data_IF_979045494570
#
_entry.id   IF_979045494570
#
_cell.length_a   1.000
_cell.length_b   1.000
_cell.length_c   1.000
_cell.angle_alpha   90.00
_cell.angle_beta   90.00
_cell.angle_gamma   90.00
#
_symmetry.space_group_name_H-M   'P 1'
#
loop_
_entity.id
_entity.type
_entity.pdbx_description
1 polymer ?
#
# COMPACT_ATOMS: atom_id res chain seq x y z
N UNK A 1 -26.27 -7.13 13.33
CA UNK A 1 -25.25 -7.34 12.52
C UNK A 1 -24.17 -6.94 12.31
N UNK A 2 -22.75 -7.15 12.59
CA UNK A 2 -21.55 -6.29 12.05
C UNK A 2 -21.56 -7.07 10.61
N UNK A 3 -20.91 -5.61 9.84
CA UNK A 3 -20.47 -6.28 8.33
C UNK A 3 -19.27 -6.99 8.52
N UNK A 4 -18.85 -8.24 7.35
CA UNK A 4 -17.68 -9.09 7.33
C UNK A 4 -17.11 -8.03 6.99
N UNK A 5 -15.68 -8.32 6.71
CA UNK A 5 -14.51 -7.49 6.09
C UNK A 5 -14.29 -8.80 5.30
N UNK A 6 -14.63 -9.69 5.27
CA UNK A 6 -13.86 -10.64 4.61
C UNK A 6 -15.39 -11.01 3.27
N UNK A 7 -14.80 -11.23 2.29
CA UNK A 7 -15.77 -11.81 1.21
C UNK A 7 -16.64 -13.29 1.54
N UNK A 8 -17.27 -13.30 0.62
CA UNK A 8 -18.26 -14.79 1.22
C UNK A 8 -17.63 -15.81 0.38
N UNK A 9 -17.00 -15.48 -1.02
CA UNK A 9 -16.17 -16.66 -1.86
C UNK A 9 -14.94 -17.23 -0.72
N UNK A 10 -14.47 -18.43 -0.79
CA UNK A 10 -13.33 -18.93 0.02
C UNK A 10 -12.18 -18.17 -0.72
N UNK A 11 -12.54 -18.32 -2.33
CA UNK A 11 -11.09 -17.50 -2.83
C UNK A 11 -10.86 -16.44 -2.81
N UNK A 12 -11.77 -15.74 -2.61
CA UNK A 12 -11.37 -14.01 -2.80
C UNK A 12 -11.06 -13.69 -1.20
N UNK A 13 -11.91 -14.42 -0.41
CA UNK A 13 -10.87 -14.92 1.15
C UNK A 13 -9.71 -14.80 1.78
N UNK A 14 -9.09 -15.76 1.07
CA UNK A 14 -7.72 -16.43 0.91
C UNK A 14 -6.93 -15.26 0.22
N UNK A 15 -7.63 -14.53 -0.94
CA UNK A 15 -6.70 -13.49 -1.42
C UNK A 15 -6.76 -12.43 -0.62
N UNK A 16 -7.50 -12.35 0.38
CA UNK A 16 -7.91 -11.12 1.27
C UNK A 16 -6.92 -11.14 2.52
N UNK A 17 -7.14 -12.55 2.30
CA UNK A 17 -5.58 -12.47 3.59
C UNK A 17 -4.21 -13.07 3.40
N UNK A 18 -3.76 -12.69 1.49
CA UNK A 18 -2.41 -13.22 1.08
C UNK A 18 -2.25 -11.54 0.76
N UNK A 19 -3.13 -10.71 0.73
CA UNK A 19 -2.94 -9.34 0.32
C UNK A 19 -2.46 -8.85 1.87
N UNK A 20 -3.21 -9.00 2.97
CA UNK A 20 -2.98 -8.65 4.57
C UNK A 20 -1.77 -8.87 4.57
N UNK A 21 -1.56 -10.12 4.47
CA UNK A 21 0.02 -11.27 4.68
C UNK A 21 1.16 -9.78 4.00
N UNK A 22 0.91 -9.72 3.19
CA UNK A 22 1.88 -9.27 1.89
C UNK A 22 1.93 -7.28 2.39
N UNK A 23 0.96 -7.09 2.90
CA UNK A 23 1.11 -5.56 3.11
C UNK A 23 1.56 -5.60 4.95
N UNK A 24 1.99 -6.80 5.50
CA UNK A 24 2.76 -6.25 6.82
C UNK A 24 3.78 -7.02 6.84
N UNK A 25 4.30 -8.37 6.24
CA UNK A 25 5.75 -8.81 5.61
C UNK A 25 6.37 -7.97 4.92
N UNK A 26 5.59 -7.38 3.96
CA UNK A 26 6.44 -6.45 2.57
C UNK A 26 6.40 -5.70 2.80
N UNK A 27 5.53 -4.37 2.52
CA UNK A 27 5.28 -3.39 2.64
C UNK A 27 5.68 -2.55 3.65
N UNK A 28 4.35 -2.90 4.85
CA UNK A 28 5.23 -2.15 6.16
C UNK A 28 6.60 -1.90 6.84
N UNK A 29 7.29 -3.36 6.27
CA UNK A 29 8.47 -3.48 6.71
C UNK A 29 10.09 -2.75 5.96
N UNK A 30 9.75 -2.76 4.42
CA UNK A 30 10.20 -2.23 3.62
C UNK A 30 10.08 -0.47 4.04
N UNK A 31 8.96 0.04 3.98
CA UNK A 31 8.88 1.50 4.25
C UNK A 31 9.40 1.82 6.04
N UNK A 32 9.37 0.62 6.58
CA UNK A 32 9.77 0.83 8.20
C UNK A 32 11.21 1.18 8.34
N UNK A 33 11.92 -0.15 7.50
CA UNK A 33 13.55 0.19 7.05
C UNK A 33 14.23 1.78 6.33
N UNK A 34 13.21 1.72 5.42
CA UNK A 34 13.27 3.24 4.44
C UNK A 34 13.71 4.03 5.10
N UNK A 35 12.21 4.22 6.29
CA UNK A 35 12.22 5.12 7.48
C UNK A 35 13.26 5.78 8.30
N UNK A 36 14.06 4.64 8.52
CA UNK A 36 14.99 4.34 10.01
C UNK A 36 16.18 4.43 8.93
N UNK A 37 16.67 4.55 7.67
CA UNK A 37 17.60 4.55 6.93
C UNK A 37 17.27 6.07 6.51
N UNK A 38 16.78 7.00 6.23
CA UNK A 38 16.67 8.42 5.76
C UNK A 38 16.52 8.96 7.34
N UNK A 39 16.45 8.37 8.19
CA UNK A 39 16.21 9.53 9.93
C UNK A 39 17.64 9.29 10.09
N UNK A 40 19.05 8.77 9.89
CA UNK A 40 20.33 9.06 10.05
C UNK A 40 20.42 10.08 9.33
N UNK A 41 21.64 10.88 10.47
CA UNK A 41 22.32 11.34 9.48
C UNK A 41 23.23 11.80 8.39
N UNK A 42 23.46 12.31 7.28
CA UNK A 42 23.08 12.23 5.77
C UNK A 42 24.60 11.35 5.65
N UNK A 43 25.60 11.40 6.64
CA UNK A 43 27.01 10.32 6.27
C UNK A 43 26.79 9.76 6.72
N UNK A 44 25.96 9.00 7.14
CA UNK A 44 25.93 7.39 8.20
C UNK A 44 24.58 6.66 7.16
N UNK A 45 24.19 7.08 6.27
CA UNK A 45 23.32 6.89 5.16
C UNK A 45 23.90 5.85 4.02
N UNK A 46 23.52 4.47 4.36
CA UNK A 46 23.47 3.55 2.92
C UNK A 46 22.68 3.83 2.16
N UNK A 47 23.18 4.92 0.73
CA UNK A 47 22.64 5.57 -0.45
C UNK A 47 22.41 4.59 -1.48
N UNK A 48 22.86 3.47 -1.32
CA UNK A 48 22.72 1.90 -2.01
C UNK A 48 21.80 1.34 -1.45
N UNK A 49 21.82 0.74 -0.28
CA UNK A 49 20.18 0.20 0.39
C UNK A 49 18.86 1.54 0.55
N UNK A 50 19.11 2.72 0.31
CA UNK A 50 18.24 3.95 0.05
C UNK A 50 17.42 3.41 -1.62
N UNK A 51 18.29 3.47 -2.36
CA UNK A 51 17.85 2.96 -3.84
C UNK A 51 17.40 1.73 -4.29
N UNK A 52 17.57 0.62 -2.97
CA UNK A 52 17.26 -0.25 -3.14
C UNK A 52 15.77 -0.91 -2.53
N UNK A 53 15.11 -0.13 -1.57
CA UNK A 53 14.28 0.19 -0.85
C UNK A 53 12.91 1.16 -2.34
N UNK A 54 13.62 2.54 -2.04
CA UNK A 54 13.03 3.06 -3.34
C UNK A 54 12.30 2.71 -4.52
N UNK A 55 13.21 1.56 -5.12
CA UNK A 55 12.64 0.62 -6.39
C UNK A 55 11.43 -0.60 -6.12
N UNK A 56 12.08 -1.18 -4.73
CA UNK A 56 10.98 -1.88 -4.15
C UNK A 56 9.57 -1.55 -3.98
N UNK A 57 9.34 -0.17 -3.14
CA UNK A 57 7.95 0.47 -3.29
C UNK A 57 7.92 1.25 -4.90
N UNK A 58 8.52 1.14 -5.22
CA UNK A 58 8.27 1.97 -6.99
C UNK A 58 7.52 0.72 -7.38
N UNK A 59 7.68 -0.60 -7.44
CA UNK A 59 7.09 -1.39 -8.13
C UNK A 59 6.30 -2.68 -7.43
N UNK A 60 6.03 -1.90 -6.33
CA UNK A 60 4.88 -3.00 -5.17
C UNK A 60 3.59 -1.75 -5.56
N UNK A 61 4.03 -0.33 -5.88
CA UNK A 61 3.14 0.64 -6.32
C UNK A 61 2.35 0.10 -7.43
N UNK A 62 3.55 -0.11 -8.26
CA UNK A 62 3.26 -0.33 -9.83
C UNK A 62 2.24 -1.61 -9.95
N UNK A 63 2.59 -2.67 -8.95
CA UNK A 63 1.63 -3.90 -8.35
C UNK A 63 0.37 -3.76 -7.99
N UNK A 64 0.03 -3.37 -6.91
CA UNK A 64 -1.25 -2.52 -6.55
C UNK A 64 -1.88 -1.38 -7.34
N UNK A 65 -1.43 -0.54 -8.23
CA UNK A 65 -2.60 0.40 -9.51
C UNK A 65 -2.79 -0.52 -10.37
N UNK A 66 -2.02 -1.62 -10.89
CA UNK A 66 -2.44 -2.79 -11.64
C UNK A 66 -3.94 -3.48 -10.86
N UNK A 67 -3.24 -3.81 -10.03
CA UNK A 67 -4.57 -4.44 -9.77
C UNK A 67 -6.00 -3.51 -8.91
N UNK A 68 -5.46 -2.45 -8.85
CA UNK A 68 -6.90 -1.81 -9.01
C UNK A 68 -7.72 -1.22 -10.34
N UNK A 69 -6.59 -1.65 -11.64
CA UNK A 69 -7.14 -1.28 -13.09
C UNK A 69 -8.84 -2.07 -13.17
N UNK A 70 -9.54 -1.21 -13.33
CA UNK A 70 -11.16 -1.73 -13.67
C UNK A 70 -11.88 -2.58 -12.57
N UNK A 71 -11.45 -2.03 -11.31
CA UNK A 71 -11.84 -2.14 -9.54
C UNK A 71 -12.27 -1.10 -9.31
N UNK A 72 -13.49 -1.61 -8.14
CA UNK A 72 -13.70 -0.33 -7.11
C UNK A 72 -12.61 -0.75 -5.63
N UNK A 73 -12.43 -2.09 -5.57
CA UNK A 73 -11.83 -2.67 -4.46
C UNK A 73 -10.82 -2.97 -4.66
N UNK A 74 -9.89 -3.82 -3.76
CA UNK A 74 -8.70 -4.84 -3.98
C UNK A 74 -9.06 -6.11 -4.26
N UNK A 75 -10.21 -6.70 -3.95
CA UNK A 75 -10.55 -7.93 -3.65
C UNK A 75 -11.63 -8.13 -3.74
N UNK A 76 -12.57 -8.78 -4.52
CA UNK A 76 -14.29 -9.09 -4.73
C UNK A 76 -14.61 -7.66 -5.04
N UNK A 77 -15.99 -7.24 -4.50
CA UNK A 77 -17.29 -6.40 -5.01
C UNK A 77 -17.38 -5.45 -3.57
N UNK A 78 -16.34 -5.39 -2.82
CA UNK A 78 -16.87 -4.62 -1.43
C UNK A 78 -15.30 -4.65 -0.81
N UNK A 79 -15.54 -3.51 -0.05
CA UNK A 79 -14.87 -3.14 0.88
C UNK A 79 -14.00 -4.22 2.35
N UNK A 80 -12.87 -4.53 1.59
CA UNK A 80 -12.32 -5.86 2.97
C UNK A 80 -11.49 -5.74 3.62
N UNK A 81 -10.85 -6.39 4.48
CA UNK A 81 -9.74 -6.83 5.12
C UNK A 81 -8.54 -6.22 4.22
N UNK A 82 -8.39 -6.76 2.69
CA UNK A 82 -7.19 -6.57 1.83
C UNK A 82 -6.85 -4.62 2.10
N UNK A 83 -7.99 -4.11 1.81
CA UNK A 83 -8.34 -2.78 1.70
C UNK A 83 -8.06 -2.18 3.06
N UNK A 84 -8.57 -2.47 3.96
CA UNK A 84 -8.21 -1.96 5.26
C UNK A 84 -6.34 -2.08 5.13
N UNK A 85 -6.23 -3.25 4.65
CA UNK A 85 -4.45 -3.13 5.59
C UNK A 85 -3.26 -1.97 4.43
N UNK A 86 -3.81 -2.30 3.28
CA UNK A 86 -3.25 -0.95 2.43
C UNK A 86 -3.43 0.03 2.65
N UNK A 87 -4.47 0.63 3.07
CA UNK A 87 -5.10 2.11 3.09
C UNK A 87 -4.28 1.95 4.38
N UNK A 88 -3.91 1.56 5.48
CA UNK A 88 -2.88 1.81 6.80
C UNK A 88 -1.56 2.02 6.31
N UNK A 89 -1.20 1.58 5.17
CA UNK A 89 0.12 1.38 4.17
C UNK A 89 0.24 3.33 3.88
N UNK A 90 -0.22 3.24 2.98
CA UNK A 90 -0.63 4.62 2.23
C UNK A 90 -0.83 5.65 2.85
N UNK A 91 -2.20 5.50 4.08
CA UNK A 91 -1.68 6.76 4.78
C UNK A 91 -0.88 7.30 5.48
N UNK A 92 0.47 6.02 5.63
CA UNK A 92 1.89 6.53 6.10
C UNK A 92 2.86 7.05 4.87
N UNK A 93 2.87 7.01 3.58
CA UNK A 93 3.03 7.72 2.78
C UNK A 93 2.37 8.93 2.93
N UNK A 94 1.32 9.29 2.66
CA UNK A 94 0.34 10.05 2.49
C UNK A 94 0.84 11.43 3.41
N UNK A 95 1.11 11.45 4.81
CA UNK A 95 1.65 11.95 5.67
C UNK A 95 3.03 12.70 5.06
N UNK A 96 3.50 12.66 3.82
CA UNK A 96 5.00 13.20 3.75
C UNK A 96 4.42 13.52 2.20
N UNK A 97 4.23 15.20 1.79
CA UNK A 97 4.00 15.50 0.90
C UNK A 97 5.15 15.26 -0.39
N UNK A 98 5.88 14.83 -0.37
CA UNK A 98 6.69 14.33 -1.86
C UNK A 98 6.22 13.26 -2.29
N UNK A 99 6.22 12.27 -1.07
CA UNK A 99 5.72 10.63 -1.04
C UNK A 99 4.63 10.70 -1.92
N UNK A 100 3.66 11.03 -1.38
CA UNK A 100 1.90 11.60 -1.33
C UNK A 100 1.92 12.01 -3.09
N UNK A 101 2.79 13.13 -3.66
CA UNK A 101 3.26 13.34 -4.73
C UNK A 101 3.28 12.66 -5.95
N UNK A 102 4.33 11.77 -5.43
CA UNK A 102 4.17 10.36 -6.39
C UNK A 102 3.40 9.28 -6.40
N UNK A 103 2.60 9.20 -5.60
CA UNK A 103 1.02 8.46 -5.84
C UNK A 103 0.56 9.14 -6.73
N UNK A 104 0.16 10.61 -6.58
CA UNK A 104 -0.53 11.03 -7.15
C UNK A 104 -0.61 11.72 -8.85
N UNK A 105 0.87 11.90 -8.99
CA UNK A 105 1.40 11.87 -10.65
C UNK A 105 1.36 10.43 -11.13
N UNK A 106 1.98 9.44 -10.64
CA UNK A 106 2.47 8.18 -11.38
C UNK A 106 1.48 7.17 -11.01
N UNK A 107 0.03 7.06 -10.35
CA UNK A 107 -0.44 5.49 -9.71
C UNK A 107 -1.90 5.72 -9.94
N UNK A 108 -2.69 6.58 -10.67
CA UNK A 108 -3.85 7.05 -10.72
C UNK A 108 -5.20 6.04 -10.03
N UNK A 109 -4.75 5.12 -10.24
CA UNK A 109 -5.78 3.72 -9.68
C UNK A 109 -5.68 3.53 -7.76
N UNK A 110 -4.80 3.71 -7.54
CA UNK A 110 -3.98 3.91 -6.05
C UNK A 110 -4.68 4.97 -5.81
N UNK A 111 -4.92 6.37 -6.02
CA UNK A 111 -4.82 7.91 -6.37
C UNK A 111 -6.78 7.97 -5.93
N UNK A 112 -7.35 7.68 -6.65
CA UNK A 112 -8.75 7.15 -6.32
C UNK A 112 -9.45 6.52 -5.86
N UNK A 113 -8.79 5.04 -5.36
CA UNK A 113 -9.06 3.82 -4.52
C UNK A 113 -9.07 4.86 -3.15
N UNK A 114 -8.21 5.39 -2.66
CA UNK A 114 -7.48 6.23 -1.92
C UNK A 114 -8.26 7.27 -1.21
N UNK A 115 -8.38 7.81 -2.16
CA UNK A 115 -9.47 8.98 -2.13
C UNK A 115 -10.99 8.47 -1.67
N UNK A 116 -11.72 7.27 -2.37
CA UNK A 116 -12.64 6.48 -1.69
C UNK A 116 -12.50 6.27 -0.39
N UNK A 117 -12.08 5.45 0.17
CA UNK A 117 -11.40 4.86 1.12
C UNK A 117 -11.19 6.11 2.37
N UNK A 118 -10.52 7.03 2.03
CA UNK A 118 -10.33 8.19 3.01
C UNK A 118 -11.68 8.94 3.18
N UNK A 119 -12.94 9.04 2.80
CA UNK A 119 -13.94 9.60 2.88
C UNK A 119 -15.29 8.77 3.44
N UNK A 120 -14.58 7.65 3.74
CA UNK A 120 -15.39 6.35 3.96
C UNK A 120 -15.55 6.39 6.28
#
# INVERSE_FOLDING_TARGET
MSKSVFPKDPYQKALCKLIEEYADEHLAKVLYRYRMEVNKPEPEQDKALLGQYQKVVEENLTILNNLLEGREWLVGDSYSLADISIYSFLQRMAGEPKSWRIIEEGYPNIKRWFEVVKAM
#
